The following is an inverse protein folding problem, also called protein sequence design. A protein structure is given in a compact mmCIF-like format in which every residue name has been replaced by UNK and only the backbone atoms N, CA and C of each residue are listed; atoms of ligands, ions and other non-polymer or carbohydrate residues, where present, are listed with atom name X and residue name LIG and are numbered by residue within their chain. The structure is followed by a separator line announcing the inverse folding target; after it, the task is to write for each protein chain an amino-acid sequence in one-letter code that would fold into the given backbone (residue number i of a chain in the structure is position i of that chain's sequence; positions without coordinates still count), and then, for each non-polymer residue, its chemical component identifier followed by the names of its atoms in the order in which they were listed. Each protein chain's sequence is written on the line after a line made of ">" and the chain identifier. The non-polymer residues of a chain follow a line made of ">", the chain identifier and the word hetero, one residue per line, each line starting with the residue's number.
data_IF_996666003486
#
_entry.id   IF_996666003486
#
_cell.length_a   1.000
_cell.length_b   1.000
_cell.length_c   1.000
_cell.angle_alpha   90.00
_cell.angle_beta   90.00
_cell.angle_gamma   90.00
#
_symmetry.space_group_name_H-M   'P 1'
#
loop_
_entity.id
_entity.type
_entity.pdbx_description
1 polymer ?
#
# COMPACT_ATOMS: atom_id res chain seq x y z
N UNK A 1 -8.63 0.46 -38.62
CA UNK A 1 -9.43 0.07 -38.10
C UNK A 1 -9.59 1.26 -36.89
N UNK A 2 -10.61 1.68 -36.76
CA UNK A 2 -11.60 2.66 -35.83
C UNK A 2 -12.24 1.56 -34.53
N UNK A 3 -11.48 1.57 -33.63
CA UNK A 3 -12.35 1.03 -32.41
C UNK A 3 -12.60 2.19 -31.23
N UNK A 4 -14.04 1.93 -31.60
CA UNK A 4 -15.01 3.12 -30.84
C UNK A 4 -15.17 2.55 -28.90
N UNK A 5 -14.22 3.38 -28.28
CA UNK A 5 -14.69 2.97 -27.04
C UNK A 5 -15.92 3.18 -26.64
N UNK A 6 -16.73 2.12 -26.37
CA UNK A 6 -18.15 2.29 -26.32
C UNK A 6 -18.43 2.81 -24.81
N UNK A 7 -18.50 4.48 -24.44
CA UNK A 7 -19.31 4.56 -23.59
C UNK A 7 -20.46 4.49 -23.48
N UNK A 8 -20.78 3.31 -22.25
CA UNK A 8 -21.60 3.02 -21.28
C UNK A 8 -21.96 4.11 -20.48
N UNK A 9 -22.75 5.23 -20.81
CA UNK A 9 -22.88 5.98 -19.94
C UNK A 9 -24.13 5.51 -18.81
N UNK A 10 -23.93 4.59 -18.15
CA UNK A 10 -25.29 4.40 -16.70
C UNK A 10 -24.49 3.92 -15.98
N UNK A 11 -24.85 4.50 -14.83
CA UNK A 11 -24.98 4.49 -13.18
C UNK A 11 -23.54 3.96 -12.63
N UNK A 12 -23.18 5.42 -11.78
CA UNK A 12 -22.68 5.16 -10.94
C UNK A 12 -22.90 3.94 -9.73
N UNK A 13 -21.85 3.41 -9.76
CA UNK A 13 -22.09 1.74 -8.49
C UNK A 13 -22.89 2.13 -7.32
N UNK A 14 -23.49 1.51 -6.76
CA UNK A 14 -24.13 2.18 -5.30
C UNK A 14 -23.17 1.80 -4.69
N UNK A 15 -22.82 2.89 -3.51
CA UNK A 15 -21.59 2.41 -2.99
C UNK A 15 -21.92 1.84 -1.63
N UNK A 16 -20.89 1.03 -1.83
CA UNK A 16 -21.51 -0.55 -0.95
C UNK A 16 -21.03 -0.54 0.55
N UNK A 17 -22.39 -1.12 1.36
CA UNK A 17 -21.90 -1.12 2.76
C UNK A 17 -20.73 -0.82 3.18
N UNK A 18 -20.30 -1.03 4.43
CA UNK A 18 -19.34 -1.04 5.42
C UNK A 18 -19.40 -2.57 5.57
N UNK A 19 -20.18 -3.47 6.21
CA UNK A 19 -20.63 -4.76 6.09
C UNK A 19 -20.35 -5.69 4.31
N UNK A 20 -20.74 -4.88 3.33
CA UNK A 20 -20.39 -5.66 2.13
C UNK A 20 -18.42 -5.74 1.95
N UNK A 21 -17.96 -4.71 2.48
CA UNK A 21 -16.47 -4.76 2.38
C UNK A 21 -16.01 -5.85 2.87
N UNK A 22 -16.61 -5.88 4.04
CA UNK A 22 -15.86 -6.77 4.88
C UNK A 22 -15.77 -8.64 4.18
N UNK A 23 -17.02 -8.98 3.36
CA UNK A 23 -16.93 -10.54 2.65
C UNK A 23 -16.30 -10.09 1.62
N UNK A 24 -15.36 -11.47 1.37
CA UNK A 24 -14.36 -11.11 -0.06
C UNK A 24 -15.28 -11.77 -1.13
N UNK A 25 -15.17 -11.30 -2.26
CA UNK A 25 -15.71 -11.20 -3.48
C UNK A 25 -15.90 -12.20 -3.76
N UNK A 26 -16.96 -12.76 -4.87
CA UNK A 26 -17.04 -14.08 -5.37
C UNK A 26 -16.12 -14.71 -6.07
N UNK A 27 -15.33 -15.48 -5.40
CA UNK A 27 -14.17 -15.81 -6.82
C UNK A 27 -12.93 -15.50 -5.88
N UNK A 28 -13.42 -14.19 -5.15
CA UNK A 28 -11.49 -13.94 -4.84
C UNK A 28 -10.72 -14.60 -4.28
N UNK A 29 -8.95 -14.81 -4.79
CA UNK A 29 -8.35 -15.91 -4.46
C UNK A 29 -7.82 -15.96 -3.18
N UNK A 30 -8.49 -15.32 -2.41
CA UNK A 30 -8.05 -15.01 -1.14
C UNK A 30 -9.42 -14.96 0.28
N UNK A 31 -8.73 -15.88 1.02
CA UNK A 31 -10.37 -15.77 2.12
C UNK A 31 -9.30 -14.97 3.39
N UNK A 32 -8.45 -14.96 3.42
CA UNK A 32 -7.95 -13.71 4.58
C UNK A 32 -7.82 -12.41 4.46
N UNK A 33 -7.48 -12.36 2.91
CA UNK A 33 -7.29 -10.81 2.29
C UNK A 33 -8.76 -10.23 2.59
N UNK A 34 -9.27 -9.66 3.48
CA UNK A 34 -10.68 -8.49 3.08
C UNK A 34 -10.81 -7.38 4.41
N UNK A 35 -11.52 -6.24 3.93
CA UNK A 35 -11.34 -5.55 4.76
C UNK A 35 -11.88 -5.85 6.74
N UNK A 36 -11.32 -4.77 7.83
CA UNK A 36 -11.55 -5.12 8.59
C UNK A 36 -12.82 -4.11 9.22
N UNK A 37 -13.70 -4.40 9.78
CA UNK A 37 -15.00 -3.37 10.23
C UNK A 37 -14.74 -2.02 10.41
N UNK A 38 -13.47 -1.90 10.92
CA UNK A 38 -12.61 -0.62 11.11
C UNK A 38 -12.33 0.12 9.82
N UNK A 39 -11.64 -0.44 8.87
CA UNK A 39 -11.18 -0.29 7.57
C UNK A 39 -12.66 -0.08 6.43
N UNK A 40 -13.26 -1.25 6.62
CA UNK A 40 -14.45 -0.78 5.48
C UNK A 40 -15.30 0.61 5.84
N UNK A 41 -14.89 0.67 7.35
CA UNK A 41 -16.31 2.07 7.71
C UNK A 41 -15.09 3.30 7.27
N UNK A 42 -14.10 3.21 7.15
CA UNK A 42 -13.00 3.96 6.34
C UNK A 42 -13.85 4.36 4.85
N UNK A 43 -13.83 3.21 4.73
CA UNK A 43 -13.84 3.24 2.73
C UNK A 43 -15.43 3.30 2.59
N UNK A 44 -16.27 3.34 3.44
CA UNK A 44 -17.85 3.66 3.15
C UNK A 44 -18.31 4.81 3.29
N UNK A 45 -17.26 5.83 3.28
CA UNK A 45 -17.37 7.29 3.12
C UNK A 45 -16.93 8.50 1.92
N UNK A 46 -18.27 8.58 0.88
CA UNK A 46 -18.35 8.87 0.23
C UNK A 46 -17.01 8.47 -1.50
N UNK A 47 -17.18 9.66 -2.20
CA UNK A 47 -16.10 9.15 -3.53
C UNK A 47 -14.84 8.99 -3.01
N UNK A 48 -15.15 7.03 -2.91
CA UNK A 48 -13.66 7.28 -2.18
C UNK A 48 -12.51 6.90 -3.19
N UNK A 49 -10.97 6.74 -2.78
CA UNK A 49 -10.45 6.40 -3.70
C UNK A 49 -10.19 5.05 -4.52
N UNK A 50 -10.44 4.19 -3.92
CA UNK A 50 -11.94 2.69 -4.36
C UNK A 50 -12.86 2.96 -5.31
N UNK A 51 -13.71 3.88 -5.37
CA UNK A 51 -14.79 4.52 -6.48
C UNK A 51 -13.90 4.69 -7.30
N UNK A 52 -12.66 5.91 -7.45
CA UNK A 52 -12.13 6.73 -8.46
C UNK A 52 -11.37 5.79 -9.26
N UNK A 53 -10.99 4.38 -8.75
CA UNK A 53 -10.27 3.48 -9.29
C UNK A 53 -10.94 2.66 -10.05
N UNK A 54 -12.27 2.34 -9.60
CA UNK A 54 -13.03 1.27 -10.24
C UNK A 54 -13.86 2.10 -11.35
N UNK A 55 -14.22 3.36 -11.60
CA UNK A 55 -14.32 4.06 -12.71
C UNK A 55 -13.36 4.26 -13.60
N UNK A 56 -11.84 4.45 -12.76
CA UNK A 56 -10.88 3.92 -14.07
C UNK A 56 -10.39 2.89 -14.57
N UNK A 57 -10.77 1.85 -13.58
CA UNK A 57 -10.51 0.60 -14.58
C UNK A 57 -11.53 0.71 -15.88
N UNK A 58 -12.87 1.03 -15.16
CA UNK A 58 -13.81 0.13 -16.74
C UNK A 58 -13.83 1.09 -17.60
N UNK A 59 -13.21 2.28 -17.25
CA UNK A 59 -12.96 3.43 -18.79
C UNK A 59 -11.78 3.37 -19.61
N UNK A 60 -10.73 2.25 -18.52
CA UNK A 60 -9.52 2.43 -19.56
C UNK A 60 -9.76 0.56 -20.25
N UNK A 61 -8.78 0.79 -21.43
CA UNK A 61 -8.88 -0.61 -22.49
C UNK A 61 -8.18 -1.62 -21.25
N UNK A 62 -7.02 -0.74 -20.65
CA UNK A 62 -5.78 -1.88 -20.16
C UNK A 62 -5.07 -0.76 -18.26
N UNK A 63 -4.70 -2.32 -17.60
CA UNK A 63 -4.52 -1.12 -16.39
C UNK A 63 -2.91 -2.09 -16.82
N UNK A 64 -1.98 -0.81 -16.19
CA UNK A 64 -0.15 -1.42 -16.04
C UNK A 64 -0.12 -1.47 -14.10
N UNK A 65 0.34 -2.58 -13.95
CA UNK A 65 0.64 -2.53 -12.20
C UNK A 65 2.13 -2.64 -12.54
N UNK A 66 2.66 -2.32 -11.33
CA UNK A 66 3.99 -2.70 -10.90
C UNK A 66 4.31 -3.61 -9.59
N UNK A 67 3.86 -4.91 -10.58
CA UNK A 67 3.74 -5.70 -9.89
C UNK A 67 4.56 -7.29 -10.85
N UNK A 68 4.35 -8.45 -10.67
CA UNK A 68 4.73 -9.67 -11.35
C UNK A 68 3.89 -10.85 -11.21
N UNK A 69 3.80 -11.97 -12.23
CA UNK A 69 2.88 -12.74 -12.13
C UNK A 69 3.12 -14.07 -10.88
N UNK A 70 4.92 -13.73 -10.86
CA UNK A 70 5.42 -14.70 -9.80
C UNK A 70 4.83 -14.53 -7.75
N UNK A 71 4.31 -13.11 -7.62
CA UNK A 71 3.95 -12.33 -6.73
C UNK A 71 2.27 -12.63 -6.74
N UNK A 72 1.96 -12.19 -7.93
CA UNK A 72 0.30 -11.61 -8.11
C UNK A 72 -0.98 -12.44 -8.97
N UNK A 73 0.29 -13.40 -9.70
CA UNK A 73 -0.36 -13.87 -10.54
C UNK A 73 -2.20 -14.31 -10.65
N UNK A 74 -2.20 -15.15 -9.40
CA UNK A 74 -3.93 -15.79 -8.94
C UNK A 74 -4.86 -14.21 -9.26
N UNK A 75 -4.31 -12.98 -8.16
CA UNK A 75 -5.21 -12.01 -8.47
C UNK A 75 -5.03 -10.86 -10.16
N UNK A 76 -4.08 -11.20 -10.93
CA UNK A 76 -4.25 -10.89 -12.69
C UNK A 76 -5.32 -11.81 -13.02
N UNK A 77 -5.01 -12.72 -12.66
CA UNK A 77 -6.02 -13.67 -13.11
C UNK A 77 -7.66 -13.34 -13.10
N UNK A 78 -7.95 -13.05 -11.33
CA UNK A 78 -9.03 -12.94 -10.76
C UNK A 78 -9.28 -11.36 -11.74
N UNK A 79 -8.68 -10.51 -11.58
CA UNK A 79 -8.92 -9.25 -11.47
C UNK A 79 -9.76 -8.69 -13.14
N UNK A 80 -8.34 -9.94 -14.47
CA UNK A 80 -8.98 -9.83 -15.47
C UNK A 80 -10.77 -10.47 -16.38
N UNK A 81 -10.78 -11.63 -14.76
CA UNK A 81 -11.96 -12.37 -15.16
C UNK A 81 -12.72 -11.35 -14.56
N UNK A 82 -13.25 -10.43 -13.49
CA UNK A 82 -13.93 -9.30 -12.75
C UNK A 82 -14.12 -8.56 -13.46
N UNK A 83 -13.39 -7.99 -14.23
CA UNK A 83 -13.28 -6.28 -14.86
C UNK A 83 -13.24 -6.56 -16.09
N UNK A 84 -13.28 -7.79 -16.98
CA UNK A 84 -13.20 -7.90 -18.73
C UNK A 84 -12.11 -7.03 -19.05
N UNK A 85 -11.16 -6.82 -18.35
CA UNK A 85 -9.58 -5.63 -18.45
C UNK A 85 -8.77 -6.47 -18.28
N UNK A 86 -7.90 -6.39 -19.44
CA UNK A 86 -6.60 -6.61 -19.64
C UNK A 86 -5.68 -5.82 -17.92
N UNK A 87 -4.90 -7.03 -17.72
CA UNK A 87 -3.55 -6.10 -16.30
C UNK A 87 -2.22 -6.68 -17.41
N UNK A 88 -1.32 -5.68 -17.00
CA UNK A 88 -0.39 -6.03 -17.67
C UNK A 88 0.39 -5.62 -16.18
N UNK A 89 1.33 -6.79 -15.96
CA UNK A 89 2.35 -6.35 -14.78
C UNK A 89 3.41 -6.55 -15.46
N UNK A 90 3.95 -5.44 -15.24
CA UNK A 90 5.10 -4.93 -15.74
C UNK A 90 6.39 -5.23 -15.15
N UNK A 91 6.42 -6.04 -14.17
CA UNK A 91 7.66 -6.74 -13.11
C UNK A 91 7.35 -5.28 -12.28
N UNK A 92 8.37 -5.71 -11.25
CA UNK A 92 8.82 -4.92 -9.82
C UNK A 92 10.03 -3.62 -10.26
N UNK A 93 9.44 -2.88 -10.52
CA UNK A 93 10.16 -1.19 -10.89
C UNK A 93 10.49 -0.48 -9.59
N UNK A 94 11.81 -0.48 -9.24
CA UNK A 94 12.21 0.07 -8.25
C UNK A 94 12.41 1.14 -8.66
N UNK A 95 12.38 2.11 -7.80
CA UNK A 95 12.47 4.20 -8.14
C UNK A 95 14.49 4.20 -8.21
N UNK A 96 14.86 4.79 -9.33
CA UNK A 96 16.42 4.75 -9.21
C UNK A 96 16.60 5.44 -8.13
N UNK A 97 17.67 5.01 -7.33
CA UNK A 97 18.18 5.36 -6.43
C UNK A 97 18.80 7.05 -6.38
N UNK A 98 17.92 8.22 -5.63
CA UNK A 98 18.56 9.48 -5.87
C UNK A 98 19.88 9.33 -5.44
N UNK A 99 20.98 10.53 -5.93
CA UNK A 99 22.05 10.47 -5.51
C UNK A 99 22.42 10.06 -4.12
N UNK A 100 23.80 9.30 -3.77
CA UNK A 100 23.86 9.67 -2.54
C UNK A 100 23.40 10.28 -1.65
N UNK A 101 22.68 11.02 -0.66
CA UNK A 101 22.33 11.77 -0.36
C UNK A 101 23.16 11.45 1.52
N UNK A 102 23.98 12.43 2.35
CA UNK A 102 24.20 12.36 3.30
C UNK A 102 24.00 11.19 4.05
N UNK A 103 23.71 10.22 3.65
CA UNK A 103 23.34 8.92 4.70
C UNK A 103 24.62 8.29 5.13
N UNK A 104 26.17 8.82 4.78
CA UNK A 104 26.97 8.00 4.99
C UNK A 104 27.07 7.51 6.58
N UNK A 105 26.17 8.72 7.75
CA UNK A 105 26.05 8.20 9.25
C UNK A 105 25.65 7.09 9.13
N UNK A 106 24.49 6.79 8.71
CA UNK A 106 23.50 5.43 9.06
C UNK A 106 24.23 4.15 8.63
N UNK A 107 24.24 4.14 7.21
CA UNK A 107 25.23 3.50 6.18
C UNK A 107 26.38 2.72 7.12
N UNK A 108 27.39 3.80 7.44
CA UNK A 108 28.64 3.28 8.67
C UNK A 108 27.45 2.77 10.13
N UNK A 109 26.52 3.35 10.27
CA UNK A 109 25.88 2.52 11.59
C UNK A 109 25.57 1.12 11.33
N UNK A 110 25.12 1.24 10.42
CA UNK A 110 24.56 -0.60 9.64
C UNK A 110 25.53 -1.34 9.54
N UNK A 111 26.64 -1.05 8.99
CA UNK A 111 27.92 -1.69 8.79
C UNK A 111 28.42 -2.32 10.15
N UNK A 112 28.36 -1.62 11.23
CA UNK A 112 28.41 -2.23 12.22
C UNK A 112 27.66 -3.16 12.43
N UNK A 113 26.56 -3.59 12.60
CA UNK A 113 25.48 -3.91 12.93
C UNK A 113 25.35 -5.69 12.16
N UNK A 114 25.52 -6.72 13.59
CA UNK A 114 25.51 -8.11 12.79
C UNK A 114 24.41 -8.33 11.29
N UNK A 115 24.62 -8.94 10.41
CA UNK A 115 23.78 -9.38 9.25
C UNK A 115 22.47 -10.09 9.82
N UNK A 116 21.39 -9.15 9.38
CA UNK A 116 20.46 -9.63 9.20
C UNK A 116 19.69 -9.15 11.11
N UNK A 117 20.48 -8.61 11.83
CA UNK A 117 19.86 -7.79 13.07
C UNK A 117 19.55 -6.82 13.41
N UNK A 118 19.66 -5.98 12.49
CA UNK A 118 18.67 -4.59 12.31
C UNK A 118 17.21 -4.78 12.05
N UNK A 119 15.99 -4.05 12.81
CA UNK A 119 14.84 -3.81 12.31
C UNK A 119 14.96 -2.29 11.38
N UNK A 120 14.26 -2.21 10.55
CA UNK A 120 13.90 -1.22 9.59
C UNK A 120 12.48 -1.02 9.79
N UNK A 121 11.92 0.26 10.42
CA UNK A 121 10.54 0.78 10.40
C UNK A 121 10.22 1.53 9.78
N UNK A 122 9.34 1.60 8.77
CA UNK A 122 9.22 3.01 7.98
C UNK A 122 7.14 2.68 7.34
N UNK A 123 6.67 4.12 7.88
CA UNK A 123 5.11 3.68 7.76
C UNK A 123 4.88 4.08 5.80
N UNK A 124 6.21 4.77 5.48
CA UNK A 124 5.79 5.08 4.07
C UNK A 124 5.30 6.93 4.32
N UNK A 125 4.92 7.94 3.21
CA UNK A 125 4.75 9.13 3.35
C UNK A 125 2.74 8.64 3.56
N UNK A 126 2.20 8.23 2.62
CA UNK A 126 0.75 7.84 2.92
C UNK A 126 0.01 7.65 4.45
N UNK A 127 0.88 7.04 5.18
CA UNK A 127 0.47 6.44 6.88
C UNK A 127 1.35 7.16 8.09
N UNK A 128 0.87 8.76 7.78
CA UNK A 128 1.58 9.24 9.23
C UNK A 128 0.70 9.22 10.73
N UNK A 129 2.11 8.67 11.29
CA UNK A 129 1.57 8.62 12.76
C UNK A 129 1.62 9.60 13.41
N UNK A 130 0.73 9.15 14.56
CA UNK A 130 0.54 10.10 15.05
C UNK A 130 1.48 10.02 16.51
N UNK A 131 1.40 11.15 17.26
CA UNK A 131 2.70 10.85 18.18
C UNK A 131 3.00 10.19 19.34
N UNK A 132 1.75 10.01 19.46
CA UNK A 132 0.88 8.68 20.61
C UNK A 132 1.46 6.99 20.16
N UNK A 133 0.98 7.21 19.01
CA UNK A 133 1.22 5.86 18.23
C UNK A 133 2.94 5.49 17.74
N UNK A 134 3.22 6.43 17.78
CA UNK A 134 5.00 6.70 17.52
C UNK A 134 5.59 6.55 18.76
N UNK A 135 5.31 7.34 19.91
CA UNK A 135 5.80 6.93 21.32
C UNK A 135 5.53 5.63 22.00
N UNK A 136 4.64 5.09 20.95
CA UNK A 136 4.50 3.35 21.75
C UNK A 136 5.06 2.81 20.58
N UNK A 137 5.23 2.87 19.29
CA UNK A 137 6.38 1.92 18.57
C UNK A 137 7.73 2.15 18.96
N UNK A 138 8.58 3.35 19.42
CA UNK A 138 9.89 3.41 19.90
C UNK A 138 9.57 2.72 21.14
N UNK A 139 8.53 2.96 22.08
CA UNK A 139 8.93 2.02 23.65
C UNK A 139 9.07 0.57 23.11
N UNK A 140 8.02 0.27 22.13
CA UNK A 140 7.75 -1.28 21.79
C UNK A 140 9.40 -2.00 21.49
N UNK A 141 10.07 -0.87 21.06
CA UNK A 141 11.10 -1.64 19.78
C UNK A 141 12.60 -1.34 20.55
N UNK A 142 12.82 -0.43 21.78
CA UNK A 142 13.48 -0.18 22.67
C UNK A 142 13.30 -1.27 23.87
N UNK A 143 12.11 -2.11 24.06
CA UNK A 143 11.65 -2.97 25.01
C UNK A 143 12.41 -4.16 24.32
N UNK A 144 12.68 -4.63 23.25
CA UNK A 144 12.79 -5.35 22.05
C UNK A 144 14.59 -5.58 22.13
N UNK A 145 15.12 -5.12 22.64
CA UNK A 145 16.88 -4.80 23.28
C UNK A 145 17.51 -5.27 21.52
N UNK A 146 16.39 -5.07 20.54
CA UNK A 146 16.69 -5.00 18.86
C UNK A 146 17.54 -4.06 18.39
N UNK A 147 18.38 -3.99 17.61
CA UNK A 147 18.80 -2.93 16.90
C UNK A 147 18.03 -2.49 15.86
N UNK A 148 17.37 -1.01 15.70
CA UNK A 148 17.06 -0.63 14.64
C UNK A 148 16.83 1.02 13.99
N UNK A 149 16.24 0.79 12.73
CA UNK A 149 16.25 2.34 12.39
C UNK A 149 14.68 2.69 11.85
N UNK A 150 14.81 4.22 12.15
CA UNK A 150 13.05 4.10 12.15
C UNK A 150 13.25 5.42 11.02
N UNK A 151 12.18 5.64 10.11
CA UNK A 151 12.05 6.80 9.11
C UNK A 151 11.02 7.25 9.57
N UNK A 152 11.04 9.08 10.16
CA UNK A 152 10.23 9.67 10.41
C UNK A 152 9.79 10.50 9.75
N UNK A 153 8.71 10.37 8.66
CA UNK A 153 8.21 11.31 7.76
C UNK A 153 7.41 13.08 8.83
N UNK A 154 7.89 13.74 8.42
CA UNK A 154 7.12 14.52 9.33
C UNK A 154 7.67 15.35 10.74
N UNK A 155 8.10 14.81 11.64
CA UNK A 155 8.66 14.43 12.55
C UNK A 155 9.95 15.28 12.62
N UNK A 156 11.06 15.87 11.67
CA UNK A 156 11.87 16.56 11.55
C UNK A 156 12.48 17.42 12.50
N UNK A 157 11.80 17.61 13.74
CA UNK A 157 11.85 18.83 14.70
C UNK A 157 11.46 18.66 16.08
N UNK A 158 10.93 17.70 16.10
CA UNK A 158 10.65 16.73 17.50
C UNK A 158 11.76 16.27 18.00
N UNK A 159 12.60 17.06 19.06
CA UNK A 159 13.92 16.19 19.78
C UNK A 159 13.22 15.77 20.56
N UNK A 160 13.72 14.30 20.20
CA UNK A 160 13.67 13.13 21.20
C UNK A 160 14.59 13.79 22.39
N UNK A 161 14.14 14.13 23.76
CA UNK A 161 14.80 14.24 24.50
C UNK A 161 15.07 12.77 25.02
N UNK A 162 16.34 12.31 25.09
CA UNK A 162 16.12 10.90 25.90
C UNK A 162 15.57 10.68 27.50
N UNK A 163 15.20 9.99 27.81
CA UNK A 163 14.73 9.54 28.92
C UNK A 163 16.88 9.11 29.43
#
# INVERSE_FOLDING_TARGET
>A
MSFAIRHNRQRLPDIPMAEDLTIPLPGFPSLVVRFRTFEARKESKGLTFTNRLSISVEESWAMLSNTCRELEGKFVDYFERSTERFMFPVGISMPSLPPRLDADRCLAWLDRQPDCFVVFACFGSECPLTTQDLATLLLGLEESEISFLCGLFGHAGAELQSV
#
